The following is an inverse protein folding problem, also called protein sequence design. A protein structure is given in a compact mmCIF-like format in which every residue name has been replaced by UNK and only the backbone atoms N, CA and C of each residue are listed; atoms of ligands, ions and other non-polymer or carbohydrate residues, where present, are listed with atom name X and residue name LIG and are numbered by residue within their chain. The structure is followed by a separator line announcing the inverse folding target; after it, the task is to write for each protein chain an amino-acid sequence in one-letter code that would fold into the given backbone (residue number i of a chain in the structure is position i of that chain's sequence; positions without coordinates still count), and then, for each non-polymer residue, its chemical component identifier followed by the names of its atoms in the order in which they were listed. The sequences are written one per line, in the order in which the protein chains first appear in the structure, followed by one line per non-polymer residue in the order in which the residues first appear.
data_IF_439923391604
#
_entry.id   IF_439923391604
#
_cell.length_a   1.000
_cell.length_b   1.000
_cell.length_c   1.000
_cell.angle_alpha   90.00
_cell.angle_beta   90.00
_cell.angle_gamma   90.00
#
_symmetry.space_group_name_H-M   'P 1'
#
loop_
_entity.id
_entity.type
_entity.pdbx_description
1 polymer ?
#
# COMPACT_ATOMS: atom_id res chain seq x y z
N UNK A 1 -4.81 14.99 4.15
CA UNK A 1 -4.66 14.07 4.30
C UNK A 1 -2.96 13.48 3.43
N UNK A 2 -1.64 13.12 4.08
CA UNK A 2 -0.49 13.05 3.47
C UNK A 2 -0.15 11.32 2.71
N UNK A 3 0.37 11.69 1.19
CA UNK A 3 0.37 10.43 0.89
C UNK A 3 1.75 9.91 1.01
N UNK A 4 2.74 10.80 1.18
CA UNK A 4 4.20 10.75 1.39
C UNK A 4 4.49 11.46 1.90
N UNK A 5 6.17 11.48 3.19
CA UNK A 5 7.05 12.34 2.97
C UNK A 5 8.58 11.75 2.62
N UNK A 6 8.77 12.81 2.07
CA UNK A 6 10.41 12.86 1.20
C UNK A 6 11.49 13.57 1.98
N UNK A 7 12.39 13.23 2.45
CA UNK A 7 13.48 13.88 3.14
C UNK A 7 14.69 13.27 3.80
N UNK A 8 14.92 14.04 4.63
CA UNK A 8 16.50 13.66 4.92
C UNK A 8 15.91 12.59 6.56
N UNK A 9 16.63 11.49 6.31
CA UNK A 9 16.34 10.39 7.68
C UNK A 9 17.54 11.26 8.61
N UNK A 10 16.81 11.40 10.10
CA UNK A 10 17.57 12.27 10.91
C UNK A 10 17.82 11.12 12.15
N UNK A 11 17.11 10.75 12.13
CA UNK A 11 16.61 9.95 13.63
C UNK A 11 16.11 7.97 12.87
N UNK A 12 16.78 7.31 13.44
CA UNK A 12 16.15 6.06 13.28
C UNK A 12 16.01 4.87 14.38
N UNK A 13 14.62 4.75 14.70
CA UNK A 13 14.82 3.55 16.12
C UNK A 13 13.96 2.12 15.71
N UNK A 14 13.73 0.85 15.84
CA UNK A 14 13.48 -0.02 15.68
C UNK A 14 11.68 0.27 15.01
N UNK A 15 10.99 1.14 15.71
CA UNK A 15 9.59 1.44 15.73
C UNK A 15 9.36 2.80 15.39
N UNK A 16 10.13 3.94 14.95
CA UNK A 16 10.33 4.59 14.52
C UNK A 16 11.20 5.68 13.88
N UNK A 17 11.03 6.41 13.06
CA UNK A 17 11.52 7.07 11.75
C UNK A 17 11.51 8.47 12.14
N UNK A 18 12.30 9.69 12.20
CA UNK A 18 12.11 10.62 12.50
C UNK A 18 12.63 11.25 10.63
N UNK A 19 12.00 11.70 9.68
CA UNK A 19 12.15 12.64 8.52
C UNK A 19 12.02 13.79 8.61
N UNK A 20 12.96 14.53 8.26
CA UNK A 20 13.18 15.93 7.91
C UNK A 20 12.70 16.25 6.96
N UNK A 21 11.64 17.62 6.55
CA UNK A 21 11.25 17.83 5.36
C UNK A 21 11.18 19.17 5.09
N UNK A 22 11.62 20.03 4.31
CA UNK A 22 11.48 21.66 4.44
C UNK A 22 11.64 22.36 5.73
N UNK A 23 12.62 21.61 6.91
CA UNK A 23 13.04 22.65 7.95
C UNK A 23 11.72 21.50 8.84
N UNK A 24 10.70 20.82 8.72
CA UNK A 24 9.97 20.35 9.66
C UNK A 24 10.26 18.83 10.06
N UNK A 25 10.42 18.35 11.17
CA UNK A 25 10.65 17.02 11.37
C UNK A 25 9.43 16.06 11.79
N UNK A 26 9.31 15.15 11.09
CA UNK A 26 8.10 14.26 11.09
C UNK A 26 8.79 13.35 11.77
N UNK A 27 8.09 12.91 12.95
CA UNK A 27 7.88 11.46 13.75
C UNK A 27 7.05 10.80 13.14
N UNK A 28 7.43 9.45 12.93
CA UNK A 28 6.82 8.55 11.88
C UNK A 28 6.84 7.11 12.54
N UNK A 29 5.79 6.57 12.91
CA UNK A 29 5.60 4.68 13.59
C UNK A 29 6.31 4.27 12.44
N UNK A 30 7.54 3.51 11.95
CA UNK A 30 7.37 1.93 11.41
C UNK A 30 7.61 0.52 11.45
N UNK A 31 7.79 -0.26 10.77
CA UNK A 31 7.36 -1.71 10.67
C UNK A 31 8.80 -2.13 11.18
N UNK A 32 9.11 -3.13 11.71
CA UNK A 32 10.67 -3.69 11.77
C UNK A 32 10.72 -3.99 10.61
N UNK A 33 10.32 -4.61 9.33
CA UNK A 33 10.55 -4.45 7.70
C UNK A 33 10.79 -3.52 7.49
N UNK A 34 10.19 -2.26 8.02
CA UNK A 34 10.40 -0.50 7.20
C UNK A 34 11.56 -0.12 8.11
N UNK A 35 12.07 -0.58 8.97
CA UNK A 35 13.54 -0.04 10.16
C UNK A 35 14.70 -0.85 9.35
N UNK A 36 14.71 -2.39 8.98
CA UNK A 36 15.56 -2.97 8.42
C UNK A 36 15.96 -2.68 6.84
N UNK A 37 14.69 -1.88 6.34
CA UNK A 37 15.00 -1.35 5.02
C UNK A 37 15.59 0.35 5.39
N UNK A 38 15.43 0.94 6.15
CA UNK A 38 16.01 1.84 6.33
C UNK A 38 17.64 2.05 7.02
N UNK A 39 18.04 0.90 7.70
CA UNK A 39 20.02 1.00 8.48
C UNK A 39 20.01 1.17 7.49
N UNK A 40 21.13 1.77 7.75
CA UNK A 40 22.52 2.67 7.07
C UNK A 40 21.98 3.67 5.97
N UNK A 41 21.16 4.08 6.43
CA UNK A 41 20.77 5.54 5.17
C UNK A 41 20.63 6.54 6.28
N UNK A 42 20.49 6.19 7.45
CA UNK A 42 20.42 7.61 8.40
C UNK A 42 22.31 8.35 8.11
N UNK A 43 22.76 7.74 7.95
CA UNK A 43 24.54 8.23 7.42
C UNK A 43 24.51 8.26 6.29
N UNK A 44 25.57 9.75 5.97
CA UNK A 44 26.21 10.38 4.84
C UNK A 44 27.10 9.13 4.05
N UNK A 45 25.88 8.92 3.07
CA UNK A 45 27.36 7.49 2.06
C UNK A 45 28.78 7.90 1.87
N UNK A 46 29.12 6.93 2.14
CA UNK A 46 30.48 7.67 1.99
C UNK A 46 31.17 8.01 0.63
N UNK A 47 29.85 7.82 -0.40
CA UNK A 47 30.53 7.93 -1.84
C UNK A 47 30.08 9.66 -2.04
N UNK A 48 29.03 10.02 -1.42
CA UNK A 48 28.28 11.34 -1.62
C UNK A 48 28.35 12.74 -0.51
N UNK A 49 29.19 12.15 1.03
CA UNK A 49 29.16 13.12 1.84
C UNK A 49 27.48 14.05 2.09
N UNK A 50 26.01 13.58 1.42
CA UNK A 50 25.19 13.88 1.86
C UNK A 50 24.25 13.23 2.41
N UNK A 51 23.54 13.12 3.38
CA UNK A 51 22.50 12.46 4.39
C UNK A 51 21.50 11.88 2.53
N UNK A 52 21.14 10.38 3.33
CA UNK A 52 20.54 9.72 2.27
C UNK A 52 18.98 10.46 2.80
N UNK A 53 18.25 10.81 1.23
CA UNK A 53 16.65 10.87 1.41
C UNK A 53 16.21 10.02 0.84
N UNK A 54 15.52 9.73 1.63
CA UNK A 54 14.47 8.62 1.92
C UNK A 54 12.87 8.81 1.53
N UNK A 55 11.77 8.38 1.55
CA UNK A 55 10.92 8.57 1.26
C UNK A 55 9.81 7.04 1.84
N UNK A 56 8.69 7.80 2.69
CA UNK A 56 7.84 6.93 3.55
C UNK A 56 6.55 6.97 2.88
N UNK A 57 5.50 6.08 2.22
CA UNK A 57 4.59 6.21 2.20
C UNK A 57 3.45 6.22 3.26
N UNK A 58 2.53 7.13 3.62
CA UNK A 58 1.98 7.69 5.37
C UNK A 58 0.39 7.07 5.30
N UNK A 59 0.04 6.70 6.17
CA UNK A 59 -1.33 6.69 6.44
C UNK A 59 -1.42 7.47 8.39
N UNK A 60 -2.44 8.21 7.97
CA UNK A 60 -2.41 9.49 9.13
C UNK A 60 -3.62 8.57 10.20
N UNK A 61 -3.90 8.49 11.25
CA UNK A 61 -4.66 7.93 12.48
C UNK A 61 -4.99 9.44 13.66
N UNK A 62 -5.87 9.91 12.86
CA UNK A 62 -6.46 11.15 13.61
C UNK A 62 -7.51 10.60 14.38
N UNK A 63 -7.55 11.10 15.64
CA UNK A 63 -8.77 11.29 16.90
C UNK A 63 -8.39 12.50 17.65
N UNK A 64 -9.28 12.35 18.24
CA UNK A 64 -9.72 13.99 19.52
C UNK A 64 -8.37 13.93 20.33
N UNK A 65 -7.26 12.71 20.76
CA UNK A 65 -6.33 12.77 21.78
C UNK A 65 -5.33 12.34 20.85
N UNK A 66 -5.27 11.61 19.50
CA UNK A 66 -4.43 11.09 19.10
C UNK A 66 -4.33 11.58 17.73
N UNK A 67 -3.24 11.85 17.30
CA UNK A 67 -2.44 11.61 15.78
C UNK A 67 -1.16 11.42 15.92
N UNK A 68 -1.41 10.25 15.09
CA UNK A 68 -0.33 9.25 14.58
C UNK A 68 -0.37 9.10 13.51
N UNK A 69 1.11 9.12 12.91
CA UNK A 69 1.58 9.04 11.55
C UNK A 69 2.12 8.02 11.43
N UNK A 70 1.76 6.94 10.33
CA UNK A 70 2.49 5.25 10.17
C UNK A 70 2.90 5.39 9.12
N UNK A 71 4.62 5.33 8.51
CA UNK A 71 5.27 5.31 7.58
C UNK A 71 5.57 4.00 6.56
N UNK A 72 5.51 3.78 5.90
CA UNK A 72 5.82 2.25 5.22
C UNK A 72 6.54 2.71 3.80
N UNK A 73 7.83 1.64 3.40
CA UNK A 73 8.91 1.78 2.38
C UNK A 73 7.81 1.65 0.94
N UNK A 74 6.92 0.55 0.28
CA UNK A 74 6.31 0.54 -0.34
C UNK A 74 4.43 1.11 -0.20
N UNK A 75 4.03 1.60 -1.42
CA UNK A 75 2.36 1.83 -1.46
C UNK A 75 1.84 0.69 -0.86
N UNK A 76 2.34 -0.93 -1.32
CA UNK A 76 1.29 -1.94 -0.81
C UNK A 76 1.71 -2.63 0.56
N UNK A 77 2.90 -2.35 0.92
CA UNK A 77 2.80 -2.05 2.74
C UNK A 77 1.43 -1.33 3.37
N UNK A 78 1.52 -0.01 3.22
CA UNK A 78 0.97 0.91 3.13
C UNK A 78 -1.18 0.45 2.99
N UNK A 79 -1.41 0.03 1.83
CA UNK A 79 -2.51 -0.61 1.51
C UNK A 79 -2.63 -1.66 2.27
N UNK A 80 -1.69 -2.84 2.55
CA UNK A 80 -2.03 -3.62 3.61
C UNK A 80 -2.40 -3.32 4.91
N UNK A 81 -1.52 -2.12 4.99
CA UNK A 81 -2.19 -1.74 6.70
C UNK A 81 -3.56 -1.75 6.78
N UNK A 82 -3.75 -0.42 5.99
CA UNK A 82 -5.22 -0.13 5.98
C UNK A 82 -6.40 -1.13 5.55
N UNK A 83 -5.83 -2.11 4.72
CA UNK A 83 -6.61 -3.17 4.90
C UNK A 83 -6.95 -4.00 5.93
N UNK A 84 -5.69 -4.34 7.02
CA UNK A 84 -5.82 -4.83 8.34
C UNK A 84 -6.61 -3.53 9.39
N UNK A 85 -6.74 -2.35 8.74
CA UNK A 85 -7.50 -1.65 9.85
C UNK A 85 -9.12 -1.32 9.54
N UNK A 86 -9.51 -2.18 8.82
CA UNK A 86 -11.18 -2.18 8.17
C UNK A 86 -10.95 -3.41 8.73
N UNK A 87 -10.55 -4.63 9.12
CA UNK A 87 -11.06 -5.68 10.09
C UNK A 87 -11.79 -5.15 11.42
N UNK A 88 -12.66 -5.49 11.77
CA UNK A 88 -13.16 -5.18 13.52
C UNK A 88 -12.63 -5.74 14.01
N UNK A 89 -12.11 -4.75 15.43
CA UNK A 89 -10.91 -5.48 16.60
C UNK A 89 -9.68 -5.40 16.23
N UNK A 90 -8.94 -5.13 15.33
CA UNK A 90 -7.95 -4.65 14.36
C UNK A 90 -7.25 -2.97 14.19
N UNK A 91 -6.92 -2.76 15.65
CA UNK A 91 -6.05 -1.12 15.40
C UNK A 91 -4.93 -0.99 15.21
N UNK A 92 -4.45 0.19 14.79
CA UNK A 92 -3.26 0.83 14.17
C UNK A 92 -1.83 -0.01 14.78
N UNK A 93 -2.34 0.29 16.25
CA UNK A 93 -1.06 -0.89 17.30
C UNK A 93 -0.85 -2.48 16.65
N UNK A 94 -2.14 -2.99 16.30
CA UNK A 94 -2.16 -4.45 15.95
C UNK A 94 -1.61 -5.04 14.91
N UNK A 95 -2.24 -4.07 13.88
CA UNK A 95 -1.60 -4.15 12.34
C UNK A 95 -0.18 -4.02 12.20
N UNK A 96 0.10 -2.62 13.23
CA UNK A 96 1.86 -2.79 12.88
C UNK A 96 2.58 -3.83 13.54
N UNK A 97 2.23 -4.53 15.00
CA UNK A 97 2.75 -5.84 15.01
C UNK A 97 2.28 -6.61 14.34
N UNK A 98 1.55 -6.81 13.81
CA UNK A 98 1.14 -8.01 12.36
C UNK A 98 2.37 -7.98 11.27
N UNK A 99 2.49 -6.30 11.06
CA UNK A 99 3.28 -6.37 9.81
C UNK A 99 4.70 -5.97 10.00
N UNK A 100 4.98 -6.12 12.12
CA UNK A 100 6.27 -6.43 12.02
C UNK A 100 6.99 -7.99 12.31
N UNK A 101 6.13 -8.64 12.58
CA UNK A 101 6.00 -10.25 12.69
C UNK A 101 6.31 -10.41 11.22
N UNK A 102 5.46 -10.42 9.87
CA UNK A 102 5.70 -11.05 8.35
C UNK A 102 5.94 -9.54 7.93
N UNK A 103 6.50 -10.21 6.79
CA UNK A 103 6.87 -9.08 5.56
C UNK A 103 5.49 -9.16 4.77
N UNK A 104 5.40 -8.14 3.97
CA UNK A 104 3.80 -7.88 3.29
C UNK A 104 3.62 -9.08 2.34
N UNK A 105 4.57 -9.95 1.57
CA UNK A 105 4.42 -11.08 0.91
C UNK A 105 3.79 -12.27 1.87
N UNK A 106 4.46 -12.43 2.95
CA UNK A 106 4.30 -13.37 4.05
C UNK A 106 3.24 -13.66 4.71
N UNK A 107 2.16 -12.00 5.00
CA UNK A 107 1.52 -11.79 5.20
C UNK A 107 0.30 -11.96 4.25
N UNK A 108 0.17 -11.65 3.12
CA UNK A 108 -0.52 -11.79 1.87
C UNK A 108 -0.30 -13.30 1.63
N UNK A 109 0.12 -14.09 1.78
CA UNK A 109 0.32 -15.64 1.58
C UNK A 109 -0.59 -16.15 2.96
N UNK A 110 0.08 -15.51 4.39
CA UNK A 110 -0.96 -16.04 4.96
C UNK A 110 -2.48 -16.15 5.22
N UNK A 111 -3.08 -14.95 4.80
CA UNK A 111 -4.12 -14.46 4.63
C UNK A 111 -4.62 -15.31 3.52
N UNK A 112 -4.40 -15.39 2.05
CA UNK A 112 -4.63 -16.27 0.87
C UNK A 112 -5.01 -17.60 0.95
N UNK A 113 -4.12 -18.53 2.11
CA UNK A 113 -3.93 -19.60 2.37
C UNK A 113 -4.76 -19.73 3.36
N UNK A 114 -5.42 -19.21 3.99
CA UNK A 114 -6.03 -19.18 5.82
C UNK A 114 -5.52 -19.93 6.52
N UNK A 115 -4.21 -19.48 6.68
CA UNK A 115 -3.34 -20.06 7.81
C UNK A 115 -3.68 -18.97 9.37
N UNK A 116 -4.93 -19.12 9.50
CA UNK A 116 -4.78 -18.26 10.95
C UNK A 116 -3.83 -18.90 11.98
N UNK A 117 -3.68 -20.16 12.04
CA UNK A 117 -2.75 -20.32 13.14
C UNK A 117 -1.62 -19.63 13.49
N UNK A 118 -0.88 -19.52 11.92
CA UNK A 118 0.26 -18.74 12.20
C UNK A 118 0.05 -17.22 12.34
N UNK A 119 -1.04 -16.50 12.01
CA UNK A 119 -1.11 -15.09 12.22
C UNK A 119 -1.47 -15.16 14.22
N UNK A 120 -2.03 -16.19 14.31
CA UNK A 120 -2.60 -15.85 15.71
C UNK A 120 -1.22 -16.11 16.81
N UNK A 121 0.01 -16.56 16.43
CA UNK A 121 1.35 -17.02 16.95
C UNK A 121 1.97 -14.97 17.22
N UNK A 122 1.13 -14.30 16.80
CA UNK A 122 1.74 -12.65 17.18
C UNK A 122 0.91 -12.63 18.40
N UNK A 123 1.89 -11.66 19.13
CA UNK A 123 1.52 -11.03 20.61
C UNK A 123 0.68 -10.11 20.33
N UNK A 124 -0.89 -10.81 21.07
CA UNK A 124 -1.94 -9.41 20.87
C UNK A 124 -2.81 -9.92 19.80
N UNK A 125 -2.50 -10.72 18.83
CA UNK A 125 -3.33 -11.53 18.11
C UNK A 125 -4.00 -12.52 18.88
N UNK A 126 -5.15 -12.36 19.09
CA UNK A 126 -6.25 -13.46 19.58
C UNK A 126 -6.61 -14.49 18.54
N UNK A 127 -6.55 -16.05 18.65
CA UNK A 127 -7.27 -16.50 17.55
C UNK A 127 -8.63 -16.19 16.66
N UNK A 128 -9.39 -15.71 17.41
CA UNK A 128 -10.64 -15.10 16.72
C UNK A 128 -10.70 -14.12 15.70
N UNK A 129 -10.06 -13.22 16.32
CA UNK A 129 -9.07 -11.95 15.77
C UNK A 129 -8.88 -12.57 14.79
N UNK A 130 -7.68 -13.48 14.24
CA UNK A 130 -6.75 -14.10 13.46
C UNK A 130 -7.90 -14.52 12.49
N UNK A 131 -8.72 -15.39 12.77
CA UNK A 131 -9.73 -15.54 11.98
C UNK A 131 -10.50 -14.77 11.35
N UNK A 132 -10.79 -13.54 11.69
CA UNK A 132 -11.39 -12.18 11.21
C UNK A 132 -11.18 -11.98 10.17
N UNK A 133 -9.33 -11.62 10.60
CA UNK A 133 -8.93 -10.77 9.37
C UNK A 133 -8.85 -12.06 8.23
N UNK A 134 -8.67 -13.31 8.22
CA UNK A 134 -8.54 -14.05 6.87
C UNK A 134 -9.89 -13.99 6.42
N UNK A 135 -11.13 -14.04 7.18
CA UNK A 135 -11.97 -13.84 6.72
C UNK A 135 -12.55 -12.80 5.67
N UNK A 136 -12.25 -11.79 6.50
CA UNK A 136 -12.65 -10.12 5.63
C UNK A 136 -11.39 -9.77 4.54
N UNK A 137 -9.89 -10.45 4.93
CA UNK A 137 -9.23 -9.87 3.77
C UNK A 137 -9.04 -10.63 2.78
N UNK A 138 -9.37 -12.42 2.76
CA UNK A 138 -9.01 -13.03 1.65
C UNK A 138 -9.23 -13.01 0.31
N UNK A 139 -10.03 -12.59 -0.04
CA UNK A 139 -10.34 -11.99 -1.70
C UNK A 139 -10.16 -10.83 -1.57
N UNK A 140 -9.72 -9.93 -1.13
CA UNK A 140 -9.01 -8.32 -0.45
C UNK A 140 -7.35 -8.33 -1.37
N UNK A 141 -6.65 -9.70 -0.36
CA UNK A 141 -5.20 -9.90 -0.79
C UNK A 141 -4.83 -10.24 -1.69
N UNK A 142 -6.00 -11.17 -2.64
CA UNK A 142 -5.37 -11.57 -3.35
C UNK A 142 -5.49 -10.39 -4.98
N UNK A 143 -6.57 -9.28 -4.45
CA UNK A 143 -5.86 -8.30 -5.58
C UNK A 143 -4.90 -7.39 -5.26
N UNK A 144 -4.28 -7.29 -4.48
CA UNK A 144 -2.96 -6.19 -4.05
C UNK A 144 -1.94 -6.87 -4.62
N UNK A 145 -1.49 -6.04 -5.94
CA UNK A 145 -0.38 -6.26 -6.34
C UNK A 145 1.00 -6.58 -5.89
N UNK A 146 2.01 -7.47 -6.03
CA UNK A 146 3.07 -8.20 -5.83
C UNK A 146 3.52 -6.88 -5.71
N UNK A 147 4.33 -6.53 -4.68
CA UNK A 147 5.45 -5.02 -4.07
C UNK A 147 6.25 -5.61 -5.46
N UNK A 148 6.27 -4.93 -6.79
CA UNK A 148 8.00 -4.73 -7.00
C UNK A 148 8.49 -3.52 -6.37
N UNK A 149 9.52 -4.30 -5.87
CA UNK A 149 10.76 -3.10 -5.34
C UNK A 149 11.19 -2.99 -6.23
N UNK A 150 10.97 -1.61 -7.47
CA UNK A 150 11.71 -1.12 -8.30
C UNK A 150 11.29 0.17 -9.25
N UNK A 151 11.68 0.85 -8.90
CA UNK A 151 11.18 2.45 -9.77
C UNK A 151 11.62 2.01 -11.17
N UNK A 152 12.12 0.59 -11.72
CA UNK A 152 12.59 0.06 -12.57
C UNK A 152 11.11 -0.78 -13.52
N UNK A 153 11.24 -0.66 -14.93
CA UNK A 153 10.27 -1.10 -15.59
C UNK A 153 10.72 -2.50 -15.44
N UNK A 154 10.17 -3.49 -14.52
CA UNK A 154 10.03 -4.88 -14.72
C UNK A 154 9.62 -5.38 -16.14
N UNK A 155 10.13 -5.43 -17.46
CA UNK A 155 10.15 -6.47 -18.23
C UNK A 155 9.92 -8.13 -17.40
N UNK A 156 8.73 -8.50 -17.62
CA UNK A 156 8.45 -10.07 -17.59
C UNK A 156 7.68 -10.52 -16.38
N UNK A 157 6.12 -10.09 -17.53
CA UNK A 157 5.28 -11.28 -17.30
C UNK A 157 3.46 -10.31 -17.93
N UNK A 158 3.91 -10.68 -19.47
CA UNK A 158 3.03 -10.41 -20.17
C UNK A 158 1.63 -11.16 -19.47
N UNK A 159 0.73 -10.38 -18.65
CA UNK A 159 -0.71 -10.97 -19.53
C UNK A 159 -1.08 -9.37 -20.20
N UNK A 160 -1.80 -9.51 -21.36
CA UNK A 160 -1.77 -8.34 -22.16
C UNK A 160 -3.57 -8.06 -21.48
N UNK A 161 -2.76 -7.15 -20.59
CA UNK A 161 -4.01 -6.16 -20.05
C UNK A 161 -3.55 -4.72 -20.56
N UNK A 162 -4.53 -4.45 -21.80
CA UNK A 162 -4.33 -2.83 -22.35
C UNK A 162 -4.00 -1.96 -21.11
N UNK A 163 -2.92 -0.93 -21.06
CA UNK A 163 -2.80 -0.45 -19.78
C UNK A 163 -3.91 0.65 -19.73
N UNK A 164 -4.71 1.26 -21.24
CA UNK A 164 -5.16 2.10 -21.54
C UNK A 164 -6.99 1.90 -20.86
N UNK A 165 -7.40 0.07 -20.84
CA UNK A 165 -8.48 -0.99 -20.14
C UNK A 165 -8.55 0.17 -18.71
N UNK A 166 -7.08 -0.80 -17.92
CA UNK A 166 -7.57 -0.90 -16.77
C UNK A 166 -7.07 0.67 -16.02
N UNK A 167 -6.65 1.79 -16.80
CA UNK A 167 -6.71 2.83 -15.61
C UNK A 167 -8.16 3.68 -16.01
N UNK A 168 -8.64 3.66 -17.54
CA UNK A 168 -10.21 3.73 -17.48
C UNK A 168 -10.99 2.76 -16.81
N UNK A 169 -11.24 1.95 -16.51
CA UNK A 169 -12.11 1.58 -15.60
C UNK A 169 -11.74 1.78 -14.11
N UNK A 170 -10.21 1.39 -13.88
CA UNK A 170 -9.77 2.65 -11.92
C UNK A 170 -10.31 4.15 -12.04
N UNK A 171 -10.56 4.75 -13.51
CA UNK A 171 -10.60 6.22 -13.13
C UNK A 171 -12.51 6.21 -13.34
N UNK A 172 -13.66 5.39 -13.99
CA UNK A 172 -14.75 5.49 -14.21
C UNK A 172 -15.16 4.77 -12.51
N UNK A 173 -14.39 4.00 -11.92
CA UNK A 173 -14.89 3.49 -10.48
C UNK A 173 -14.48 4.44 -9.69
N UNK A 174 -13.66 5.22 -10.00
CA UNK A 174 -13.35 6.57 -8.98
C UNK A 174 -14.29 7.42 -8.90
N UNK A 175 -15.27 7.66 -10.04
CA UNK A 175 -15.76 8.56 -10.47
C UNK A 175 -17.41 8.29 -9.58
N UNK A 176 -17.59 6.94 -8.91
CA UNK A 176 -19.02 6.11 -8.77
C UNK A 176 -18.96 5.30 -9.11
N UNK A 177 -18.96 5.48 -10.73
CA UNK A 177 -19.40 4.02 -10.88
C UNK A 177 -18.99 2.66 -11.07
N UNK A 178 -20.03 1.61 -11.53
CA UNK A 178 -19.94 0.17 -10.99
C UNK A 178 -18.88 -0.28 -11.98
N UNK A 179 -17.85 -1.03 -11.14
CA UNK A 179 -16.78 -1.94 -12.11
C UNK A 179 -17.25 -2.52 -13.05
N UNK A 180 -18.22 -3.58 -13.03
CA UNK A 180 -18.75 -4.35 -13.98
C UNK A 180 -19.54 -3.13 -15.04
N UNK A 181 -20.29 -2.38 -14.90
CA UNK A 181 -20.42 -1.70 -16.09
C UNK A 181 -19.69 -0.35 -16.52
N UNK A 182 -18.61 -0.32 -15.54
CA UNK A 182 -17.45 0.47 -16.38
C UNK A 182 -16.58 -0.36 -17.53
N UNK A 183 -16.30 -1.78 -16.90
CA UNK A 183 -15.22 -2.84 -18.16
C UNK A 183 -16.35 -2.97 -19.07
N UNK A 184 -17.80 -3.42 -19.03
CA UNK A 184 -17.98 -3.50 -20.51
C UNK A 184 -18.08 -2.33 -21.50
N UNK A 185 -18.34 -1.21 -20.69
CA UNK A 185 -18.46 0.17 -21.76
C UNK A 185 -16.61 0.54 -22.39
N UNK A 186 -15.75 0.30 -21.28
CA UNK A 186 -14.72 0.74 -21.84
C UNK A 186 -14.00 -0.64 -22.39
N UNK A 187 -14.72 -2.16 -22.85
CA UNK A 187 -14.33 -2.88 -23.88
C UNK A 187 -15.38 -2.63 -25.06
N UNK A 188 -15.95 -2.30 -24.90
CA UNK A 188 -17.32 -2.59 -25.97
C UNK A 188 -16.74 -0.71 -26.92
N UNK A 189 -15.64 0.16 -26.30
CA UNK A 189 -14.85 1.34 -27.10
C UNK A 189 -13.85 0.92 -27.35
N UNK A 190 -13.09 0.37 -26.78
CA UNK A 190 -11.39 -0.22 -27.29
C UNK A 190 -11.85 -1.48 -28.36
N UNK A 191 -12.84 -2.21 -28.38
CA UNK A 191 -12.94 -2.85 -29.82
C UNK A 191 -13.16 -2.34 -31.21
N UNK A 192 -13.84 -0.97 -30.55
CA UNK A 192 -14.28 -0.33 -31.83
C UNK A 192 -12.65 0.34 -32.13
N UNK A 193 -12.19 1.08 -31.35
CA UNK A 193 -11.26 2.06 -31.57
C UNK A 193 -10.08 1.57 -30.96
N UNK A 194 -9.35 1.00 -31.17
CA UNK A 194 -7.88 0.14 -30.41
C UNK A 194 -7.03 1.07 -29.48
N UNK A 195 -6.93 2.15 -31.06
CA UNK A 195 -5.82 2.90 -30.11
C UNK A 195 -6.23 4.49 -29.60
N UNK A 196 -7.19 4.63 -29.12
CA UNK A 196 -7.89 5.59 -28.31
C UNK A 196 -6.80 5.89 -26.78
N UNK A 197 -6.74 7.05 -27.04
CA UNK A 197 -6.03 7.39 -25.19
C UNK A 197 -7.32 7.21 -24.14
N UNK A 198 -6.54 7.22 -22.99
CA UNK A 198 -7.39 7.06 -22.09
C UNK A 198 -8.70 7.89 -21.81
N UNK A 199 -7.98 9.24 -21.88
CA UNK A 199 -9.01 10.38 -21.42
C UNK A 199 -10.20 10.48 -22.29
N UNK A 200 -10.08 9.63 -23.75
CA UNK A 200 -10.98 9.93 -25.21
C UNK A 200 -11.83 8.28 -24.57
N UNK A 201 -11.10 7.29 -24.09
CA UNK A 201 -12.22 6.20 -23.70
C UNK A 201 -12.82 6.75 -22.45
N UNK A 202 -12.61 7.31 -21.07
CA UNK A 202 -13.58 8.11 -20.11
C UNK A 202 -14.41 8.66 -20.60
N UNK A 203 -14.03 9.83 -21.49
CA UNK A 203 -14.93 10.58 -21.94
C UNK A 203 -16.61 9.65 -22.98
N UNK A 204 -15.86 8.81 -23.54
CA UNK A 204 -17.20 7.74 -24.29
C UNK A 204 -18.00 7.14 -23.45
N UNK A 205 -17.22 6.69 -22.36
CA UNK A 205 -18.02 5.84 -21.33
C UNK A 205 -18.49 6.34 -20.20
N UNK A 206 -18.45 7.94 -20.20
CA UNK A 206 -19.05 8.76 -19.50
C UNK A 206 -20.25 8.58 -20.17
N UNK A 207 -20.63 8.52 -21.47
CA UNK A 207 -22.07 8.83 -22.63
C UNK A 207 -22.53 8.05 -22.32
N UNK A 208 -22.41 6.82 -22.03
CA UNK A 208 -22.82 4.93 -21.93
C UNK A 208 -23.37 4.89 -20.84
N UNK A 209 -23.01 5.22 -19.51
CA UNK A 209 -22.89 5.34 -17.76
C UNK A 209 -23.90 6.02 -17.38
#
# INVERSE_FOLDING_TARGET
MIEYIKGILTELNPTEAVIEAAGVGYGIAITLPGYSALVGKEEPSAASHQPSEVKLFITEIIREDVHEVYGFVTKAERQLFELLLTVSGVGAATARMIMSAFSAEELRMLIATGNAKAMAKVKGLGPKTAQRIIVDLKDKAIKLEPSAVSDQPSALFEVEENPVKAEAISALTMLGFASAASEKAVDKILKAQPDMKVEAVIREALKML
#
